data_IF_909375966102
#
_entry.id   IF_909375966102
#
_cell.length_a   1.000
_cell.length_b   1.000
_cell.length_c   1.000
_cell.angle_alpha   90.00
_cell.angle_beta   90.00
_cell.angle_gamma   90.00
#
_symmetry.space_group_name_H-M   'P 1'
#
loop_
_entity.id
_entity.type
_entity.pdbx_description
1 polymer ?
#
# COMPACT_ATOMS: atom_id res chain seq x y z
N UNK A 1 -40.74 7.47 5.08
CA UNK A 1 -39.58 8.47 4.34
C UNK A 1 -38.10 7.84 5.22
N UNK A 2 -37.32 7.62 4.40
CA UNK A 2 -35.84 6.82 4.56
C UNK A 2 -34.69 8.28 4.47
N UNK A 3 -34.82 8.86 6.08
CA UNK A 3 -33.91 10.19 5.94
C UNK A 3 -32.64 9.54 6.01
N UNK A 4 -31.70 10.46 4.92
CA UNK A 4 -30.55 9.82 5.23
C UNK A 4 -29.81 9.37 6.40
N UNK A 5 -30.13 10.20 7.71
CA UNK A 5 -29.88 9.78 9.41
C UNK A 5 -30.33 8.13 9.70
N UNK A 6 -31.49 7.66 8.85
CA UNK A 6 -32.17 6.69 8.99
C UNK A 6 -31.51 5.85 7.91
N UNK A 7 -30.89 5.60 7.07
CA UNK A 7 -29.72 5.06 6.40
C UNK A 7 -28.72 4.86 7.44
N UNK A 8 -28.30 5.65 7.63
CA UNK A 8 -26.96 5.48 8.53
C UNK A 8 -26.81 4.69 9.80
N UNK A 9 -28.31 4.72 10.66
CA UNK A 9 -28.92 4.37 11.38
C UNK A 9 -29.20 2.16 10.98
N UNK A 10 -29.36 2.06 9.70
CA UNK A 10 -29.69 1.46 9.17
C UNK A 10 -28.45 0.16 8.98
N UNK A 11 -27.49 1.03 8.58
CA UNK A 11 -26.17 0.44 8.35
C UNK A 11 -25.44 0.11 9.60
N UNK A 12 -25.48 0.78 10.43
CA UNK A 12 -24.97 0.67 11.83
C UNK A 12 -25.66 -0.79 12.38
N UNK A 13 -27.06 -0.79 12.31
CA UNK A 13 -27.73 -1.99 12.84
C UNK A 13 -26.94 -3.21 12.46
N UNK A 14 -26.43 -3.25 10.84
CA UNK A 14 -25.98 -4.44 9.98
C UNK A 14 -24.71 -4.63 10.65
N UNK A 15 -24.04 -3.66 11.17
CA UNK A 15 -22.28 -4.00 11.70
C UNK A 15 -22.40 -5.26 12.47
N UNK A 16 -21.46 -5.97 11.98
CA UNK A 16 -20.86 -6.95 13.53
C UNK A 16 -19.64 -6.85 14.03
N UNK A 17 -19.05 -6.61 14.90
CA UNK A 17 -18.07 -6.13 15.70
C UNK A 17 -17.20 -5.47 15.09
N UNK A 18 -17.70 -4.66 14.75
CA UNK A 18 -16.77 -3.07 14.32
C UNK A 18 -16.48 -3.29 12.83
N UNK A 19 -17.03 -4.21 12.16
CA UNK A 19 -16.39 -4.95 10.49
C UNK A 19 -16.94 -3.69 10.15
N UNK A 20 -16.25 -2.83 8.63
CA UNK A 20 -16.54 -2.43 7.57
C UNK A 20 -17.78 -2.99 6.71
N UNK A 21 -18.73 -2.56 6.16
CA UNK A 21 -19.76 -2.84 5.40
C UNK A 21 -19.49 -1.91 3.93
N UNK A 22 -19.59 -3.38 2.59
CA UNK A 22 -20.23 -2.15 1.56
C UNK A 22 -21.51 -1.93 1.59
N UNK A 23 -21.04 -0.54 1.06
CA UNK A 23 -22.74 0.63 1.08
C UNK A 23 -22.89 -0.19 -0.72
N UNK A 24 -24.43 -0.14 -0.65
CA UNK A 24 -24.74 0.04 -2.16
C UNK A 24 -25.20 0.97 -2.24
N UNK A 25 -24.44 1.52 -3.89
CA UNK A 25 -24.28 2.77 -4.50
C UNK A 25 -25.35 3.09 -4.80
N UNK A 26 -26.53 1.49 -5.49
CA UNK A 26 -27.82 2.31 -6.57
C UNK A 26 -28.97 2.62 -4.96
N UNK A 27 -28.71 2.19 -3.71
CA UNK A 27 -29.56 2.68 -2.54
C UNK A 27 -29.00 3.59 -1.86
N UNK A 28 -27.82 3.90 -2.14
CA UNK A 28 -27.37 5.44 -2.01
C UNK A 28 -27.70 6.85 -2.57
N UNK A 29 -27.92 5.95 -3.76
CA UNK A 29 -28.05 7.51 -5.16
C UNK A 29 -29.42 7.78 -5.19
N UNK A 30 -30.48 6.35 -4.92
CA UNK A 30 -31.55 6.58 -4.73
C UNK A 30 -32.29 7.21 -3.22
N UNK A 31 -31.38 7.40 -2.14
CA UNK A 31 -31.85 8.42 -1.08
C UNK A 31 -31.32 9.44 -1.54
N UNK A 32 -30.82 10.28 -2.46
CA UNK A 32 -30.35 11.07 -2.83
C UNK A 32 -31.66 11.74 -3.59
N UNK A 33 -31.74 11.15 -4.89
CA UNK A 33 -33.03 11.35 -5.66
C UNK A 33 -34.15 11.58 -4.83
N UNK A 34 -34.69 10.49 -3.72
CA UNK A 34 -35.36 10.97 -3.19
C UNK A 34 -36.04 11.94 -1.92
N UNK A 35 -34.75 12.93 -1.52
CA UNK A 35 -34.11 14.00 -0.92
C UNK A 35 -34.37 14.96 -2.06
N UNK A 36 -33.89 15.01 -3.14
CA UNK A 36 -33.95 16.12 -4.21
C UNK A 36 -35.49 16.44 -4.36
N UNK A 37 -36.39 15.30 -5.02
CA UNK A 37 -37.99 15.02 -5.28
C UNK A 37 -38.48 15.45 -3.89
N UNK A 38 -38.42 15.17 -2.77
CA UNK A 38 -39.12 15.87 -2.05
C UNK A 38 -38.85 17.49 -1.79
N UNK A 39 -37.72 17.66 -2.29
CA UNK A 39 -37.41 19.23 -2.13
C UNK A 39 -38.50 20.13 -2.73
N UNK A 40 -38.22 19.17 -4.37
CA UNK A 40 -38.83 20.13 -5.67
C UNK A 40 -40.59 19.86 -5.26
N UNK A 41 -41.28 19.28 -4.73
CA UNK A 41 -42.80 18.80 -4.31
C UNK A 41 -42.90 17.90 -5.15
N UNK A 42 -42.62 17.12 -5.66
CA UNK A 42 -42.50 15.53 -6.57
C UNK A 42 -43.58 14.87 -5.91
N UNK A 43 -42.76 14.47 -4.38
CA UNK A 43 -43.53 13.46 -3.61
C UNK A 43 -43.81 14.16 -2.88
N UNK A 44 -45.09 14.78 -2.89
CA UNK A 44 -46.44 15.11 -1.59
C UNK A 44 -46.30 16.07 -0.60
N UNK A 45 -46.25 17.27 -0.84
CA UNK A 45 -46.09 18.14 0.23
C UNK A 45 -47.77 17.95 0.40
N UNK A 46 -48.60 16.72 1.43
CA UNK A 46 -49.36 17.10 2.19
C UNK A 46 -50.20 18.24 3.12
N UNK A 47 -49.64 19.23 2.11
CA UNK A 47 -51.28 20.39 3.01
C UNK A 47 -52.15 19.80 3.01
N UNK A 48 -52.69 19.87 4.07
CA UNK A 48 -54.21 20.02 4.35
C UNK A 48 -55.11 21.41 4.07
N UNK A 49 -55.30 21.20 2.36
CA UNK A 49 -56.78 22.41 2.12
C UNK A 49 -56.45 23.18 0.80
N UNK A 50 -55.49 22.51 -0.23
CA UNK A 50 -55.62 23.10 -1.55
C UNK A 50 -55.59 22.40 -1.93
N UNK A 51 -56.48 22.22 -3.16
CA UNK A 51 -56.16 21.92 -4.89
C UNK A 51 -55.67 22.47 -5.63
N UNK A 52 -54.32 21.96 -5.38
CA UNK A 52 -53.13 22.86 -6.56
C UNK A 52 -53.10 22.08 -7.39
N UNK A 53 -53.44 22.26 -8.58
CA UNK A 53 -53.22 21.63 -10.13
C UNK A 53 -52.11 21.52 -9.97
N UNK A 54 -51.37 19.79 -9.99
CA UNK A 54 -50.41 19.55 -10.13
C UNK A 54 -49.79 19.62 -11.84
N UNK A 55 -49.10 20.44 -12.06
CA UNK A 55 -48.26 20.84 -13.38
C UNK A 55 -47.22 19.56 -13.03
N UNK A 56 -46.87 18.88 -13.64
CA UNK A 56 -46.18 17.68 -14.09
C UNK A 56 -45.21 18.34 -14.72
N UNK A 57 -44.51 19.57 -14.55
CA UNK A 57 -42.91 19.51 -15.07
C UNK A 57 -41.91 18.94 -14.60
N UNK A 58 -42.24 18.27 -16.16
CA UNK A 58 -41.06 16.99 -16.35
C UNK A 58 -39.60 17.93 -16.58
N UNK A 59 -38.98 17.91 -15.14
CA UNK A 59 -38.05 18.79 -15.35
C UNK A 59 -37.04 17.32 -15.86
N UNK A 60 -36.65 17.43 -16.91
CA UNK A 60 -35.62 15.96 -17.31
C UNK A 60 -34.40 16.50 -17.32
N UNK A 61 -33.94 17.22 -15.99
CA UNK A 61 -32.81 17.22 -15.04
C UNK A 61 -32.30 16.37 -14.12
N UNK A 62 -31.24 15.37 -14.80
CA UNK A 62 -30.77 14.62 -13.34
C UNK A 62 -30.57 15.15 -12.39
N UNK A 63 -30.64 15.24 -11.19
CA UNK A 63 -30.68 15.93 -9.58
C UNK A 63 -29.60 15.85 -9.48
N UNK A 64 -28.79 15.33 -9.77
CA UNK A 64 -27.67 14.94 -9.43
C UNK A 64 -26.59 15.56 -10.00
N UNK A 65 -26.77 15.81 -11.40
CA UNK A 65 -25.89 16.52 -11.87
C UNK A 65 -26.68 18.02 -11.94
N UNK A 66 -27.54 18.18 -11.47
CA UNK A 66 -27.83 19.86 -10.96
C UNK A 66 -26.86 20.06 -9.48
N UNK A 67 -26.94 19.41 -8.80
CA UNK A 67 -26.54 18.96 -7.22
C UNK A 67 -25.17 19.15 -7.82
N UNK A 68 -24.07 18.54 -8.33
CA UNK A 68 -22.53 18.64 -9.10
C UNK A 68 -22.57 20.04 -9.22
N UNK A 69 -23.23 20.71 -10.30
CA UNK A 69 -23.03 21.89 -10.74
C UNK A 69 -22.92 22.84 -9.80
N UNK A 70 -24.53 23.14 -9.11
CA UNK A 70 -23.93 24.00 -7.64
C UNK A 70 -23.54 24.14 -7.24
N UNK A 71 -22.87 22.84 -6.51
CA UNK A 71 -22.10 22.72 -5.80
C UNK A 71 -20.20 23.24 -6.18
N UNK A 72 -20.11 22.64 -7.41
CA UNK A 72 -18.75 22.88 -7.99
C UNK A 72 -18.39 24.07 -8.26
N UNK A 73 -19.57 25.51 -8.08
CA UNK A 73 -19.64 26.83 -8.35
C UNK A 73 -19.57 27.54 -7.10
N UNK A 74 -19.42 26.77 -5.82
CA UNK A 74 -19.49 27.48 -4.61
C UNK A 74 -17.77 27.98 -4.45
N UNK A 75 -17.72 28.98 -4.30
CA UNK A 75 -16.64 30.22 -3.96
C UNK A 75 -16.82 30.41 -2.54
N UNK A 76 -15.40 30.17 -1.89
CA UNK A 76 -15.75 30.59 -0.29
C UNK A 76 -14.39 31.78 -0.50
N UNK A 77 -14.39 32.83 -0.12
CA UNK A 77 -13.93 33.88 -0.03
C UNK A 77 -12.23 33.51 1.55
N UNK A 78 -11.94 32.86 1.18
CA UNK A 78 -10.28 33.55 2.28
C UNK A 78 -9.84 34.40 2.14
N UNK A 79 -9.36 34.86 3.51
CA UNK A 79 -9.10 36.18 3.84
C UNK A 79 -7.43 36.11 3.64
N UNK A 80 -6.54 34.69 3.89
CA UNK A 80 -5.33 34.25 3.58
C UNK A 80 -5.16 33.14 2.76
N UNK A 81 -4.20 33.56 1.55
CA UNK A 81 -4.36 32.19 0.98
C UNK A 81 -3.84 31.24 1.30
N UNK A 82 -2.70 31.35 2.07
CA UNK A 82 -2.19 30.21 3.20
C UNK A 82 -2.49 28.95 3.67
N UNK A 83 -4.41 29.67 4.15
CA UNK A 83 -5.14 28.89 4.38
C UNK A 83 -6.27 28.28 3.87
N UNK A 84 -5.94 28.69 2.30
CA UNK A 84 -6.86 28.18 1.40
C UNK A 84 -7.28 26.40 1.39
N UNK A 85 -7.74 26.31 1.84
CA UNK A 85 -8.33 24.53 1.66
C UNK A 85 -9.45 24.22 0.79
N UNK A 86 -9.49 23.29 0.06
CA UNK A 86 -10.44 23.29 -0.73
C UNK A 86 -11.89 23.13 -0.31
N UNK A 87 -12.86 23.50 -0.93
CA UNK A 87 -13.99 23.99 0.14
C UNK A 87 -14.82 22.87 0.12
N UNK A 88 -15.70 22.29 1.11
CA UNK A 88 -16.25 21.09 1.38
C UNK A 88 -17.50 20.47 0.47
N UNK A 89 -17.99 21.70 -0.38
CA UNK A 89 -19.15 21.63 -1.44
C UNK A 89 -18.37 21.13 -2.52
N UNK A 90 -17.07 21.32 -2.65
CA UNK A 90 -16.43 20.56 -4.00
C UNK A 90 -15.69 19.16 -3.65
N UNK A 91 -15.73 18.66 -2.64
CA UNK A 91 -15.57 17.25 -1.90
C UNK A 91 -16.88 16.56 -2.43
N UNK A 92 -17.87 17.12 -2.03
CA UNK A 92 -19.16 16.40 -2.09
C UNK A 92 -19.38 16.38 -3.87
N UNK A 93 -19.24 17.63 -4.29
CA UNK A 93 -19.38 17.69 -5.84
C UNK A 93 -18.50 16.56 -6.46
N UNK A 94 -17.23 16.08 -6.54
CA UNK A 94 -16.76 15.07 -7.09
C UNK A 94 -17.15 13.69 -6.27
N UNK A 95 -17.63 13.51 -5.55
CA UNK A 95 -18.18 12.36 -4.62
C UNK A 95 -19.37 11.86 -6.04
N UNK A 96 -20.14 13.26 -6.09
CA UNK A 96 -21.32 12.90 -7.13
C UNK A 96 -21.11 12.80 -7.94
N UNK A 97 -19.98 13.60 -8.79
CA UNK A 97 -19.40 13.31 -9.96
C UNK A 97 -18.82 11.49 -10.08
N UNK A 98 -17.91 11.08 -9.34
CA UNK A 98 -17.43 9.53 -9.31
C UNK A 98 -18.53 8.76 -9.13
N UNK A 99 -19.40 8.78 -8.64
CA UNK A 99 -21.13 7.73 -8.39
C UNK A 99 -21.54 8.12 -9.78
N UNK A 100 -22.35 9.24 -10.48
CA UNK A 100 -22.89 9.61 -11.70
C UNK A 100 -21.49 8.39 -12.83
N UNK A 101 -20.52 9.06 -13.17
CA UNK A 101 -19.37 8.02 -13.72
C UNK A 101 -19.29 7.10 -13.81
N UNK A 102 -19.10 6.42 -12.23
CA UNK A 102 -18.50 4.57 -12.03
C UNK A 102 -19.51 4.52 -10.91
N UNK A 103 -20.60 4.77 -10.34
CA UNK A 103 -21.50 3.85 -9.84
C UNK A 103 -22.30 2.78 -10.29
N UNK A 104 -22.26 2.45 -11.39
CA UNK A 104 -22.81 1.64 -12.34
C UNK A 104 -21.72 0.48 -12.47
N UNK A 105 -20.39 0.73 -12.01
CA UNK A 105 -19.66 0.06 -12.50
C UNK A 105 -18.64 -0.66 -10.94
N UNK A 106 -17.66 -1.52 -11.10
CA UNK A 106 -17.00 -2.32 -9.94
C UNK A 106 -15.99 -1.38 -9.82
N UNK A 107 -15.65 -0.67 -10.77
CA UNK A 107 -14.32 0.89 -10.26
C UNK A 107 -14.90 1.62 -9.45
N UNK A 108 -15.88 1.69 -8.88
CA UNK A 108 -16.54 2.63 -8.00
C UNK A 108 -16.66 1.74 -6.11
N UNK A 109 -16.00 1.95 -5.42
CA UNK A 109 -16.51 1.20 -3.88
C UNK A 109 -16.80 1.96 -3.08
N UNK A 110 -18.07 2.14 -2.07
CA UNK A 110 -18.33 2.91 -0.84
C UNK A 110 -18.40 1.72 0.23
N UNK A 111 -17.64 2.15 1.15
CA UNK A 111 -17.41 1.65 2.46
C UNK A 111 -18.02 2.50 3.38
N UNK A 112 -18.92 1.97 4.17
CA UNK A 112 -19.26 2.49 5.36
C UNK A 112 -18.11 1.68 6.70
N UNK A 113 -17.77 2.66 7.53
CA UNK A 113 -16.98 2.23 8.36
C UNK A 113 -17.42 2.84 10.20
N UNK A 114 -18.07 1.75 11.08
CA UNK A 114 -18.67 2.24 11.95
C UNK A 114 -17.75 3.05 13.19
N UNK A 115 -16.86 3.33 12.67
CA UNK A 115 -15.75 3.55 13.52
C UNK A 115 -16.20 5.16 13.67
N UNK A 116 -15.98 6.00 14.85
CA UNK A 116 -16.64 6.94 15.03
C UNK A 116 -17.99 7.08 15.90
N UNK A 117 -18.71 8.45 16.32
CA UNK A 117 -19.59 8.02 17.16
C UNK A 117 -20.97 8.06 15.95
N UNK A 118 -20.47 8.66 14.75
CA UNK A 118 -21.92 8.74 13.63
C UNK A 118 -21.46 7.63 12.15
N UNK A 119 -20.82 6.91 12.22
CA UNK A 119 -19.76 6.31 11.31
C UNK A 119 -19.72 7.00 9.91
N UNK A 120 -18.49 6.55 9.21
CA UNK A 120 -18.76 7.19 8.19
C UNK A 120 -18.55 6.60 6.84
N UNK A 121 -19.03 7.00 5.41
CA UNK A 121 -18.92 6.39 4.18
C UNK A 121 -17.85 7.02 3.79
N UNK A 122 -16.73 6.22 3.19
CA UNK A 122 -15.49 6.26 2.14
C UNK A 122 -15.80 6.21 1.09
N UNK A 123 -16.04 6.93 -0.13
CA UNK A 123 -15.69 6.48 -1.54
C UNK A 123 -14.12 6.37 -2.00
N UNK A 124 -14.12 5.11 -2.65
CA UNK A 124 -13.03 4.53 -3.30
C UNK A 124 -13.19 3.97 -4.92
N UNK A 125 -12.58 5.00 -5.72
CA UNK A 125 -11.80 4.62 -7.10
C UNK A 125 -10.80 3.58 -7.47
N UNK A 126 -11.00 2.37 -7.68
CA UNK A 126 -10.63 1.61 -7.71
C UNK A 126 -9.66 1.81 -8.66
N UNK A 127 -10.24 1.87 -10.28
CA UNK A 127 -9.40 2.13 -11.47
C UNK A 127 -8.57 3.34 -11.79
N UNK A 128 -7.36 3.62 -11.25
CA UNK A 128 -6.45 4.21 -11.56
C UNK A 128 -6.12 4.59 -13.29
N UNK A 129 -7.04 3.70 -13.81
CA UNK A 129 -6.86 3.98 -15.74
C UNK A 129 -7.73 4.65 -16.15
N UNK A 130 -8.77 5.04 -14.88
CA UNK A 130 -10.31 5.94 -15.49
C UNK A 130 -9.50 7.42 -15.94
N UNK A 131 -8.59 7.57 -15.47
CA UNK A 131 -7.90 9.25 -14.96
C UNK A 131 -6.45 8.95 -16.00
N UNK A 132 -5.85 7.47 -16.06
CA UNK A 132 -4.38 7.83 -16.63
C UNK A 132 -4.70 7.68 -18.02
N UNK A 133 -5.51 7.02 -18.24
CA UNK A 133 -5.55 6.03 -19.83
C UNK A 133 -5.85 7.41 -20.78
N UNK A 134 -6.91 8.32 -20.47
CA UNK A 134 -7.51 9.33 -20.84
C UNK A 134 -6.18 10.69 -21.17
N UNK A 135 -5.36 10.63 -20.06
CA UNK A 135 -4.31 11.48 -19.96
C UNK A 135 -2.74 10.89 -21.29
N UNK A 136 -2.83 9.64 -20.75
CA UNK A 136 -1.64 9.28 -21.42
C UNK A 136 -2.14 8.87 -22.98
N UNK A 137 -2.92 8.93 -23.60
CA UNK A 137 -3.35 9.40 -24.83
C UNK A 137 -3.58 10.41 -25.53
N UNK A 138 -3.87 11.32 -24.57
CA UNK A 138 -3.65 13.10 -24.55
C UNK A 138 -2.46 13.62 -25.23
N UNK A 139 -1.29 13.38 -24.53
CA UNK A 139 0.16 13.31 -24.51
C UNK A 139 0.87 12.94 -25.57
N UNK A 140 1.89 13.80 -26.11
CA UNK A 140 2.56 13.27 -27.10
C UNK A 140 3.46 12.30 -27.04
N UNK A 141 4.03 11.90 -25.73
CA UNK A 141 4.38 10.69 -25.48
C UNK A 141 5.27 10.92 -23.83
N UNK A 142 5.40 9.90 -23.11
CA UNK A 142 5.93 9.34 -21.78
C UNK A 142 6.79 8.31 -21.48
N UNK A 143 7.63 8.48 -20.34
CA UNK A 143 8.59 8.16 -20.18
C UNK A 143 8.23 7.22 -18.60
N UNK A 144 7.74 6.08 -18.15
CA UNK A 144 7.62 5.96 -17.06
C UNK A 144 8.90 4.61 -16.64
N UNK A 145 9.61 5.15 -15.33
CA UNK A 145 10.61 5.30 -14.76
C UNK A 145 10.74 4.59 -13.78
N UNK A 146 11.38 2.98 -13.09
CA UNK A 146 11.61 3.14 -11.27
C UNK A 146 12.20 1.72 -11.87
N UNK A 147 13.02 1.54 -10.52
CA UNK A 147 13.51 0.66 -10.14
C UNK A 147 12.81 -0.56 -9.51
N UNK A 148 12.08 -0.49 -9.40
CA UNK A 148 10.65 -1.25 -8.66
C UNK A 148 9.39 -1.28 -9.91
N UNK A 149 9.48 -1.37 -10.55
CA UNK A 149 8.40 -1.63 -11.94
C UNK A 149 8.35 -2.75 -12.63
N UNK A 150 8.01 -3.59 -11.76
CA UNK A 150 8.07 -5.03 -12.11
C UNK A 150 6.78 -6.15 -11.72
N UNK A 151 6.13 -6.97 -12.69
CA UNK A 151 6.66 -6.35 -14.17
C UNK A 151 5.86 -5.18 -14.90
N UNK A 152 6.46 -4.50 -15.79
CA UNK A 152 5.92 -3.83 -16.53
C UNK A 152 4.99 -3.77 -17.42
N UNK A 153 4.38 -5.11 -17.49
CA UNK A 153 3.61 -5.38 -18.07
C UNK A 153 1.93 -5.40 -17.17
N UNK A 154 2.12 -5.13 -15.89
CA UNK A 154 0.88 -4.81 -15.05
C UNK A 154 0.32 -3.40 -14.59
N UNK A 155 1.60 -3.14 -14.77
CA UNK A 155 1.49 -1.23 -14.95
C UNK A 155 0.85 -0.54 -15.97
N UNK A 156 1.63 -1.30 -16.88
CA UNK A 156 0.89 -1.04 -18.35
C UNK A 156 -1.08 -0.64 -18.62
N UNK A 157 -1.28 -1.97 -17.61
CA UNK A 157 -2.53 -2.82 -17.93
C UNK A 157 -3.75 -1.96 -17.01
N UNK A 158 -2.78 -1.57 -15.60
CA UNK A 158 -3.31 -0.51 -14.48
C UNK A 158 -3.57 0.61 -14.56
N UNK A 159 -2.19 1.37 -15.75
CA UNK A 159 -2.62 3.02 -15.99
C UNK A 159 -3.18 2.61 -17.26
N UNK A 160 -3.68 1.86 -18.21
CA UNK A 160 -4.53 1.80 -18.65
C UNK A 160 -3.76 2.57 -20.02
N UNK A 161 -2.54 1.94 -19.89
CA UNK A 161 -1.76 2.60 -21.20
C UNK A 161 -2.14 2.24 -22.93
N UNK A 162 -2.52 2.96 -23.61
CA UNK A 162 -2.55 2.49 -24.75
C UNK A 162 -2.05 1.06 -25.71
N UNK A 163 -2.17 0.76 -25.42
CA UNK A 163 -1.73 -1.08 -25.97
C UNK A 163 -0.50 -0.71 -27.05
N UNK A 164 -1.27 -0.70 -28.13
CA UNK A 164 -0.55 -0.36 -29.61
C UNK A 164 0.66 0.92 -29.23
N UNK A 165 0.67 1.73 -28.78
CA UNK A 165 1.65 2.90 -28.20
C UNK A 165 2.46 2.49 -27.41
N UNK A 166 2.71 1.53 -26.59
CA UNK A 166 3.14 1.04 -25.60
C UNK A 166 4.31 0.25 -25.41
N UNK A 167 5.54 0.52 -25.65
CA UNK A 167 6.69 -0.40 -25.38
C UNK A 167 7.07 -0.77 -23.90
N UNK A 168 6.93 -2.01 -23.43
CA UNK A 168 7.93 -1.96 -22.38
C UNK A 168 9.27 -3.08 -22.24
N UNK A 169 9.85 -2.91 -20.89
CA UNK A 169 11.39 -3.19 -20.87
C UNK A 169 11.23 -3.03 -19.60
N UNK A 170 12.28 -3.97 -19.29
CA UNK A 170 12.69 -4.36 -17.64
C UNK A 170 14.51 -4.61 -18.62
N UNK A 171 15.35 -4.07 -18.13
CA UNK A 171 16.83 -3.97 -18.15
C UNK A 171 17.16 -5.23 -16.58
N UNK A 172 18.25 -5.88 -16.95
CA UNK A 172 18.89 -6.48 -16.22
C UNK A 172 19.65 -5.24 -15.22
N UNK A 173 19.72 -5.43 -13.72
CA UNK A 173 20.01 -4.83 -12.80
C UNK A 173 21.66 -4.58 -12.76
N UNK A 174 23.07 -3.37 -13.02
CA UNK A 174 24.04 -3.49 -13.27
C UNK A 174 24.67 -4.15 -11.56
N UNK A 175 23.82 -4.14 -10.71
CA UNK A 175 23.62 -4.54 -9.14
C UNK A 175 23.73 -5.99 -9.22
N UNK A 176 23.02 -6.90 -10.16
CA UNK A 176 22.37 -8.21 -9.70
C UNK A 176 23.80 -8.98 -10.03
N UNK A 177 24.38 -9.71 -9.01
CA UNK A 177 25.49 -10.44 -9.00
C UNK A 177 25.92 -11.23 -7.85
N UNK A 178 26.96 -10.93 -7.59
CA UNK A 178 27.73 -11.85 -6.04
C UNK A 178 27.80 -10.61 -5.71
N UNK A 179 27.42 -9.49 -5.40
CA UNK A 179 27.28 -8.52 -4.43
C UNK A 179 25.81 -8.26 -3.81
N UNK A 180 25.04 -9.17 -4.73
CA UNK A 180 23.75 -9.03 -3.49
C UNK A 180 23.16 -10.01 -3.52
N UNK A 181 23.69 -11.66 -2.75
CA UNK A 181 22.91 -12.44 -2.93
C UNK A 181 21.23 -12.33 -1.67
N UNK A 182 20.62 -12.84 -2.23
CA UNK A 182 19.39 -13.41 -1.97
C UNK A 182 19.29 -14.69 -1.19
N UNK A 183 19.16 -14.61 0.27
CA UNK A 183 18.94 -16.19 1.05
C UNK A 183 17.19 -15.95 1.76
N UNK A 184 16.71 -17.09 1.48
CA UNK A 184 15.55 -16.95 1.63
C UNK A 184 15.27 -18.26 2.86
N UNK A 185 15.01 -18.43 3.92
CA UNK A 185 14.62 -19.22 5.33
C UNK A 185 13.57 -19.90 5.14
N UNK A 186 13.61 -21.19 4.89
CA UNK A 186 12.18 -21.89 4.25
C UNK A 186 11.97 -22.64 5.23
N UNK A 187 12.18 -22.60 6.35
CA UNK A 187 11.75 -23.20 8.17
C UNK A 187 10.92 -22.24 8.95
N UNK A 188 10.55 -20.69 8.47
CA UNK A 188 10.15 -19.81 8.77
C UNK A 188 9.04 -19.13 7.94
N UNK A 189 8.12 -18.85 8.58
CA UNK A 189 7.05 -18.06 7.91
C UNK A 189 6.24 -17.22 8.87
N UNK A 190 5.31 -15.93 8.49
CA UNK A 190 4.32 -15.12 9.16
C UNK A 190 3.10 -15.60 8.64
N UNK A 191 3.27 -16.33 7.72
CA UNK A 191 1.53 -16.65 7.71
C UNK A 191 0.54 -17.10 8.78
N UNK A 192 -0.50 -16.16 8.54
CA UNK A 192 -1.38 -15.91 9.76
C UNK A 192 -1.80 -17.19 11.14
N UNK A 193 -2.06 -18.11 9.89
CA UNK A 193 -2.44 -19.70 11.13
C UNK A 193 -1.17 -20.58 11.78
N UNK A 194 0.22 -20.13 11.12
CA UNK A 194 1.36 -20.37 11.40
C UNK A 194 2.54 -19.55 12.58
N UNK A 195 1.62 -18.32 12.47
CA UNK A 195 2.20 -17.52 13.63
C UNK A 195 2.24 -18.43 15.29
N UNK A 196 3.74 -18.07 15.74
CA UNK A 196 4.14 -18.71 16.69
C UNK A 196 5.00 -18.15 17.67
N UNK A 197 5.27 -18.39 19.17
CA UNK A 197 6.88 -17.71 19.63
C UNK A 197 7.66 -18.78 19.07
N UNK A 198 7.56 -19.72 18.69
CA UNK A 198 8.58 -20.75 17.93
C UNK A 198 8.82 -20.49 16.57
N UNK A 199 8.18 -20.09 16.46
CA UNK A 199 8.17 -19.58 14.74
C UNK A 199 8.96 -18.09 14.74
N UNK A 200 8.94 -17.34 15.84
CA UNK A 200 9.46 -15.84 16.12
C UNK A 200 11.12 -16.32 16.66
N UNK A 201 11.20 -17.19 17.44
CA UNK A 201 12.37 -17.64 18.01
C UNK A 201 13.40 -18.01 17.31
N UNK A 202 13.01 -18.96 16.03
CA UNK A 202 13.59 -19.30 14.73
C UNK A 202 13.79 -18.04 13.79
N UNK A 203 13.25 -17.36 13.89
CA UNK A 203 13.52 -15.73 12.75
C UNK A 203 14.42 -15.48 13.19
N UNK A 204 14.33 -14.88 14.66
CA UNK A 204 15.35 -14.17 15.98
C UNK A 204 16.89 -15.00 15.59
N UNK A 205 16.76 -16.66 15.76
CA UNK A 205 17.66 -17.24 15.33
C UNK A 205 18.68 -16.83 14.32
N UNK A 206 18.02 -17.04 13.33
CA UNK A 206 18.46 -16.11 11.35
C UNK A 206 18.82 -15.31 11.79
N UNK A 207 18.54 -14.07 12.49
CA UNK A 207 18.95 -12.48 13.02
C UNK A 207 20.02 -12.67 13.36
N UNK A 208 20.00 -13.32 14.27
CA UNK A 208 21.35 -13.15 15.44
C UNK A 208 22.63 -13.82 14.44
N UNK A 209 22.20 -15.11 13.64
CA UNK A 209 23.06 -15.70 13.04
C UNK A 209 23.73 -14.66 11.38
N UNK A 210 23.14 -14.07 11.60
CA UNK A 210 23.18 -12.89 10.23
C UNK A 210 24.16 -11.57 10.77
N UNK A 211 23.51 -11.11 12.14
CA UNK A 211 24.28 -10.44 12.63
C UNK A 211 25.75 -10.99 13.58
N UNK A 212 26.00 -12.17 13.67
CA UNK A 212 27.24 -13.35 13.87
C UNK A 212 28.16 -12.81 12.74
N UNK A 213 27.31 -13.25 11.56
CA UNK A 213 27.87 -13.23 10.43
C UNK A 213 28.73 -12.69 9.31
N UNK A 214 28.70 -11.10 10.00
CA UNK A 214 28.83 -9.61 9.14
C UNK A 214 29.38 -8.69 10.33
N UNK A 215 30.08 -7.98 9.86
CA UNK A 215 30.64 -6.66 10.71
C UNK A 215 29.89 -5.13 10.51
N UNK A 216 28.83 -5.80 9.85
CA UNK A 216 28.14 -3.78 8.96
C UNK A 216 26.83 -4.04 9.61
N UNK A 217 26.12 -3.04 9.44
CA UNK A 217 24.89 -2.83 10.06
C UNK A 217 23.73 -3.49 9.26
N UNK A 218 22.40 -4.19 10.11
CA UNK A 218 21.60 -4.82 9.36
C UNK A 218 20.47 -4.32 9.92
N UNK A 219 19.25 -3.91 8.55
CA UNK A 219 18.21 -3.16 8.51
C UNK A 219 16.91 -4.50 8.61
N UNK A 220 16.38 -4.39 9.85
CA UNK A 220 15.27 -5.61 8.86
C UNK A 220 13.84 -5.19 8.90
N UNK A 221 13.02 -5.46 8.15
CA UNK A 221 11.63 -4.74 7.52
C UNK A 221 10.79 -5.66 8.16
N UNK A 222 9.63 -5.16 9.62
CA UNK A 222 8.30 -6.05 8.98
C UNK A 222 7.11 -5.69 8.28
N UNK A 223 5.81 -6.41 8.37
CA UNK A 223 5.00 -6.26 7.42
C UNK A 223 3.93 -5.36 8.30
N UNK A 224 3.83 -5.34 9.71
CA UNK A 224 3.30 -4.06 10.65
C UNK A 224 4.09 -4.06 11.77
N UNK A 225 4.00 -2.34 12.48
CA UNK A 225 4.34 -2.43 14.01
C UNK A 225 4.32 -3.52 14.83
N UNK A 226 2.57 -4.25 14.99
CA UNK A 226 2.35 -5.52 15.72
C UNK A 226 3.27 -6.07 15.76
N UNK A 227 3.71 -6.61 14.15
CA UNK A 227 4.29 -8.01 13.69
C UNK A 227 5.60 -7.35 14.09
N UNK A 228 6.16 -6.64 14.25
CA UNK A 228 8.06 -5.52 14.62
C UNK A 228 7.70 -5.77 16.34
N UNK A 229 7.32 -5.52 16.75
CA UNK A 229 6.47 -5.82 18.37
C UNK A 229 6.65 -7.09 18.84
N UNK A 230 6.11 -8.06 18.55
CA UNK A 230 5.83 -9.40 18.46
C UNK A 230 7.04 -10.13 18.22
N UNK A 231 7.71 -9.69 17.70
CA UNK A 231 9.07 -10.54 17.29
C UNK A 231 9.74 -9.78 17.63
N UNK A 232 10.64 -8.30 17.32
CA UNK A 232 11.45 -7.64 17.78
C UNK A 232 12.03 -7.19 19.23
N UNK A 233 10.03 -6.79 19.54
CA UNK A 233 9.83 -6.05 20.97
C UNK A 233 10.83 -6.84 22.10
N UNK A 234 11.65 -6.13 23.15
CA UNK A 234 11.72 -6.71 24.26
C UNK A 234 12.86 -7.81 23.80
N UNK A 235 13.67 -8.03 22.95
CA UNK A 235 14.50 -8.86 22.23
C UNK A 235 15.84 -8.29 22.27
N UNK A 236 16.86 -9.00 22.99
CA UNK A 236 18.09 -8.18 22.75
C UNK A 236 19.06 -8.81 21.52
N UNK A 237 19.58 -8.52 21.03
CA UNK A 237 20.58 -8.95 19.94
C UNK A 237 21.98 -8.89 20.59
N UNK A 238 22.83 -10.24 20.57
CA UNK A 238 24.07 -9.52 21.28
C UNK A 238 25.15 -8.93 19.85
N UNK A 239 25.94 -8.07 20.21
CA UNK A 239 26.74 -7.22 19.38
C UNK A 239 26.50 -6.27 18.53
N UNK A 240 25.14 -5.87 18.57
CA UNK A 240 24.57 -4.59 18.36
C UNK A 240 24.24 -3.48 18.96
N UNK A 241 23.62 -2.26 18.86
CA UNK A 241 22.54 -1.80 19.27
C UNK A 241 21.15 -1.63 18.54
N UNK A 242 20.08 -2.04 19.45
CA UNK A 242 18.73 -2.00 18.40
C UNK A 242 18.38 -0.65 18.63
N UNK A 243 18.43 -0.49 17.47
CA UNK A 243 16.92 0.89 16.48
C UNK A 243 15.90 0.40 16.02
N UNK A 244 14.46 0.91 17.32
CA UNK A 244 13.02 0.44 16.43
C UNK A 244 12.49 1.70 16.40
N UNK A 245 11.96 1.92 14.48
CA UNK A 245 11.01 2.86 14.39
C UNK A 245 9.68 3.48 15.01
N UNK A 246 9.87 4.41 15.52
CA UNK A 246 8.38 4.93 15.99
C UNK A 246 7.56 5.33 14.99
N UNK A 247 5.90 5.38 14.77
CA UNK A 247 5.28 5.86 14.06
C UNK A 247 5.42 6.89 14.17
N UNK A 248 5.63 8.21 15.14
CA UNK A 248 5.66 9.63 15.70
C UNK A 248 6.80 10.46 15.22
N UNK A 249 7.66 9.45 14.40
CA UNK A 249 9.01 9.84 13.92
C UNK A 249 9.16 11.13 12.95
N UNK A 250 9.94 12.30 12.74
CA UNK A 250 9.51 13.42 12.04
C UNK A 250 10.81 13.27 10.77
N UNK A 251 10.98 13.88 9.91
CA UNK A 251 12.03 13.74 8.96
C UNK A 251 13.74 13.80 9.84
N UNK A 252 13.37 15.10 11.37
CA UNK A 252 14.56 15.25 11.73
C UNK A 252 15.19 14.13 12.63
N UNK A 253 14.16 13.76 13.21
CA UNK A 253 14.72 11.96 13.48
C UNK A 253 15.10 11.02 12.79
N UNK A 254 14.75 10.84 11.35
CA UNK A 254 15.44 10.27 10.66
C UNK A 254 16.79 10.45 10.45
N UNK A 255 16.95 11.70 9.63
CA UNK A 255 18.40 12.44 9.76
C UNK A 255 19.81 12.02 10.89
N UNK A 256 18.75 12.35 11.86
CA UNK A 256 19.45 12.04 13.67
C UNK A 256 20.03 10.11 13.30
N UNK A 257 18.85 9.37 12.60
CA UNK A 257 19.56 8.54 13.10
C UNK A 257 20.59 7.73 11.91
N UNK A 258 20.24 7.95 10.63
CA UNK A 258 21.46 8.07 9.92
C UNK A 258 23.00 8.36 10.14
N UNK A 259 22.54 9.89 10.97
CA UNK A 259 24.20 10.41 11.31
C UNK A 259 24.25 9.85 12.20
N UNK A 260 23.65 8.60 13.47
CA UNK A 260 23.86 7.63 14.32
C UNK A 260 24.70 6.65 13.74
N UNK A 261 24.13 6.20 12.48
CA UNK A 261 24.30 4.81 12.15
C UNK A 261 26.12 5.20 10.66
N UNK A 262 26.62 6.50 10.71
CA UNK A 262 27.63 6.60 10.32
C UNK A 262 28.77 6.73 11.32
N UNK A 263 27.89 7.16 12.41
CA UNK A 263 28.75 7.38 13.56
C UNK A 263 29.58 6.03 14.09
N UNK A 264 28.21 5.49 14.93
CA UNK A 264 28.81 3.92 15.00
C UNK A 264 29.64 3.02 14.28
N UNK A 265 29.29 3.47 13.02
CA UNK A 265 30.29 2.45 11.95
C UNK A 265 31.77 2.75 12.08
N UNK A 266 32.02 4.30 12.21
CA UNK A 266 33.36 4.89 12.48
C UNK A 266 33.87 4.12 13.38
N UNK A 267 33.37 4.33 14.78
CA UNK A 267 34.08 3.84 16.54
C UNK A 267 33.93 1.76 16.12
N UNK A 268 33.77 1.23 14.96
CA UNK A 268 33.46 0.15 15.23
C UNK A 268 32.35 -0.17 15.94
N UNK A 269 31.09 0.08 16.12
CA UNK A 269 29.98 -0.64 16.72
C UNK A 269 28.85 -0.55 15.64
N UNK A 270 28.21 -2.02 15.47
CA UNK A 270 26.75 -2.07 14.93
C UNK A 270 25.37 -2.14 15.58
N UNK A 271 25.03 -1.69 14.53
CA UNK A 271 23.66 -1.54 14.86
C UNK A 271 22.56 -2.26 13.81
N UNK A 272 21.34 -2.77 14.69
CA UNK A 272 20.18 -3.45 14.23
C UNK A 272 19.50 -2.03 14.12
N UNK A 273 18.92 -2.02 12.78
CA UNK A 273 17.68 -1.21 12.62
C UNK A 273 16.20 -1.52 12.20
N UNK A 274 15.31 -1.82 12.88
CA UNK A 274 13.97 -2.10 12.98
C UNK A 274 13.06 -1.19 12.20
N UNK A 275 12.12 -1.31 11.31
CA UNK A 275 11.50 -0.81 10.66
C UNK A 275 10.29 -1.49 10.14
N UNK A 276 9.01 -0.98 9.38
CA UNK A 276 7.98 -1.18 8.87
C UNK A 276 8.21 -1.18 7.48
N UNK A 277 7.82 -1.93 6.54
CA UNK A 277 7.89 -1.84 4.90
C UNK A 277 6.45 -0.44 4.71
N UNK A 278 6.62 0.32 3.44
CA UNK A 278 6.01 1.41 3.30
C UNK A 278 6.28 2.31 3.96
N UNK A 279 7.18 2.38 5.36
CA UNK A 279 7.17 2.99 6.10
C UNK A 279 8.72 4.03 6.44
N UNK A 280 8.78 5.15 6.83
CA UNK A 280 9.87 6.30 6.68
C UNK A 280 11.17 5.50 6.36
N UNK A 281 11.38 4.68 7.04
CA UNK A 281 12.68 4.12 7.43
C UNK A 281 12.60 2.91 6.11
N UNK A 282 12.07 2.56 5.58
CA UNK A 282 11.93 1.62 3.90
C UNK A 282 11.95 2.52 2.35
N UNK A 283 11.14 4.19 2.90
CA UNK A 283 10.40 4.95 1.53
C UNK A 283 11.57 6.04 2.07
N UNK A 284 12.14 6.41 1.44
CA UNK A 284 12.40 8.18 0.97
C UNK A 284 14.07 8.23 1.87
N UNK A 285 14.54 7.38 2.42
CA UNK A 285 15.83 7.27 2.62
C UNK A 285 16.89 6.79 2.07
N UNK A 286 18.02 7.96 1.81
CA UNK A 286 19.54 7.43 1.44
C UNK A 286 20.30 6.83 2.48
N UNK A 287 20.32 5.21 2.08
CA UNK A 287 21.59 4.84 2.85
C UNK A 287 23.35 4.75 2.19
N UNK A 288 23.63 5.89 1.79
CA UNK A 288 24.59 5.88 0.99
C UNK A 288 25.90 5.22 1.73
N UNK A 289 27.30 5.55 0.94
CA UNK A 289 27.95 4.89 1.41
C UNK A 289 28.30 3.36 1.92
N UNK A 290 27.29 2.95 2.15
CA UNK A 290 27.21 1.13 2.07
C UNK A 290 27.03 1.03 3.69
N UNK A 291 26.56 2.29 4.55
CA UNK A 291 26.11 2.24 5.61
C UNK A 291 25.46 0.93 5.90
N UNK A 292 24.44 0.24 5.43
CA UNK A 292 24.07 -0.99 6.08
C UNK A 292 24.36 -2.22 4.94
N UNK A 293 24.70 -3.25 5.40
CA UNK A 293 25.82 -4.56 5.26
C UNK A 293 24.81 -5.56 4.65
N UNK A 294 23.54 -5.53 5.32
CA UNK A 294 22.32 -6.57 4.97
C UNK A 294 20.60 -5.95 5.41
N UNK A 295 19.79 -6.39 4.78
CA UNK A 295 18.41 -6.36 4.86
C UNK A 295 18.09 -7.29 5.26
N UNK A 296 16.95 -7.88 6.04
CA UNK A 296 16.39 -8.60 6.61
C UNK A 296 14.74 -8.00 6.07
N UNK A 297 14.13 -9.15 5.18
CA UNK A 297 12.99 -8.74 5.37
C UNK A 297 12.09 -9.55 5.94
N UNK A 298 11.35 -9.03 6.92
CA UNK A 298 10.43 -10.55 7.82
C UNK A 298 8.79 -10.45 7.02
N UNK A 299 8.70 -12.04 7.13
CA UNK A 299 7.09 -12.41 5.92
C UNK A 299 7.09 -11.37 5.09
N UNK A 300 5.82 -11.42 3.94
CA UNK A 300 5.53 -10.82 3.45
C UNK A 300 4.16 -10.36 3.58
N UNK A 301 3.93 -8.96 3.49
CA UNK A 301 3.17 -7.89 3.52
C UNK A 301 2.07 -7.83 3.18
N UNK A 302 1.19 -8.76 2.58
CA UNK A 302 0.17 -8.38 2.08
C UNK A 302 -0.99 -8.31 2.71
N UNK A 303 -1.69 -7.36 2.72
CA UNK A 303 -3.07 -6.45 2.60
C UNK A 303 -3.66 -7.47 4.04
N UNK A 304 -4.54 -7.39 4.68
CA UNK A 304 -5.46 -7.93 5.86
C UNK A 304 -6.71 -8.26 4.71
N UNK A 305 -7.60 -8.98 4.87
CA UNK A 305 -8.81 -9.16 3.95
C UNK A 305 -9.76 -7.68 4.67
N UNK A 306 -10.42 -7.11 3.98
CA UNK A 306 -11.65 -6.17 3.88
C UNK A 306 -12.46 -5.64 3.05
N UNK A 307 -13.63 -4.66 3.43
CA UNK A 307 -14.49 -4.85 2.20
C UNK A 307 -13.73 -4.24 0.99
N UNK A 308 -12.68 -3.25 1.27
CA UNK A 308 -11.76 -2.37 -0.02
C UNK A 308 -11.34 -3.04 -0.62
N UNK A 309 -10.37 -4.41 -0.03
CA UNK A 309 -9.73 -5.23 -0.67
C UNK A 309 -10.43 -6.35 -1.56
N UNK A 310 -11.61 -6.63 -1.11
CA UNK A 310 -12.46 -7.81 -1.53
C UNK A 310 -13.20 -6.87 -3.15
N UNK A 311 -13.42 -5.78 -3.17
CA UNK A 311 -14.12 -4.84 -4.11
C UNK A 311 -12.98 -4.57 -5.12
N UNK A 312 -11.77 -4.60 -4.46
CA UNK A 312 -10.55 -4.76 -5.66
C UNK A 312 -9.90 -5.53 -6.27
N UNK A 313 -10.42 -6.92 -5.92
CA UNK A 313 -10.65 -7.99 -6.07
C UNK A 313 -11.15 -8.66 -7.48
N UNK A 314 -12.44 -7.98 -6.96
CA UNK A 314 -13.26 -8.05 -7.98
C UNK A 314 -12.95 -7.05 -8.58
N UNK A 315 -12.96 -6.03 -9.26
CA UNK A 315 -13.25 -5.16 -9.91
C UNK A 315 -11.54 -5.72 -10.84
N UNK A 316 -10.31 -6.14 -10.45
CA UNK A 316 -9.45 -6.36 -11.57
C UNK A 316 -9.77 -7.95 -11.85
N UNK A 317 -10.60 -8.77 -11.16
CA UNK A 317 -11.34 -10.07 -11.51
C UNK A 317 -12.16 -9.66 -12.91
N UNK A 318 -13.04 -8.77 -13.21
CA UNK A 318 -13.82 -8.43 -14.00
C UNK A 318 -13.32 -8.16 -14.96
N UNK A 319 -12.17 -6.99 -15.08
CA UNK A 319 -11.30 -5.88 -15.91
C UNK A 319 -10.25 -7.15 -16.58
N UNK A 320 -9.34 -7.52 -15.60
CA UNK A 320 -8.18 -8.13 -16.36
C UNK A 320 -8.36 -9.45 -15.90
N UNK A 321 -9.56 -9.98 -15.74
CA UNK A 321 -9.40 -11.42 -15.12
C UNK A 321 -9.05 -12.22 -14.11
N UNK A 322 -9.71 -13.37 -13.67
CA UNK A 322 -9.57 -13.77 -12.14
C UNK A 322 -7.90 -14.61 -11.79
N UNK A 323 -7.22 -14.87 -12.95
CA UNK A 323 -6.15 -15.32 -12.72
C UNK A 323 -4.97 -14.12 -12.37
N UNK A 324 -5.82 -13.09 -12.71
CA UNK A 324 -4.87 -11.62 -12.30
C UNK A 324 -5.41 -11.00 -11.46
N UNK A 325 -6.48 -11.35 -10.33
CA UNK A 325 -6.76 -10.71 -9.63
C UNK A 325 -6.33 -10.59 -8.19
N UNK A 326 -5.67 -12.07 -7.90
CA UNK A 326 -4.55 -12.15 -6.61
C UNK A 326 -3.13 -11.47 -6.91
N UNK A 327 -2.93 -12.12 -8.29
CA UNK A 327 -2.07 -11.12 -8.31
C UNK A 327 -1.61 -9.75 -8.32
N UNK A 328 -2.39 -8.87 -9.27
CA UNK A 328 -2.34 -7.70 -9.38
C UNK A 328 -2.68 -6.75 -7.64
N UNK A 329 -3.97 -7.99 -6.63
CA UNK A 329 -3.98 -6.66 -5.94
C UNK A 329 -3.04 -7.30 -4.21
N UNK A 330 -2.52 -8.48 -4.04
CA UNK A 330 -2.54 -9.13 -3.03
C UNK A 330 -0.84 -9.21 -3.42
N UNK A 331 -0.22 -10.32 -3.93
CA UNK A 331 0.92 -10.71 -4.31
C UNK A 331 2.09 -9.82 -5.05
N UNK A 332 1.87 -9.27 -5.99
CA UNK A 332 2.64 -8.28 -6.84
C UNK A 332 2.81 -6.62 -6.00
N UNK A 333 2.07 -6.20 -5.43
CA UNK A 333 2.34 -5.17 -4.18
C UNK A 333 2.85 -5.46 -3.08
N UNK A 334 2.63 -6.71 -2.54
CA UNK A 334 3.43 -7.24 -1.53
C UNK A 334 4.82 -7.41 -1.84
N UNK A 335 5.19 -8.18 -2.41
CA UNK A 335 6.75 -8.41 -3.25
C UNK A 335 7.54 -7.08 -3.89
N UNK A 336 6.92 -5.94 -4.33
CA UNK A 336 7.37 -4.72 -4.73
C UNK A 336 7.56 -4.15 -3.50
N UNK A 337 7.14 -4.01 -2.44
CA UNK A 337 7.02 -3.46 -1.07
C UNK A 337 8.69 -4.42 -0.33
N UNK A 338 8.89 -5.21 -0.94
CA UNK A 338 10.02 -6.15 -0.50
C UNK A 338 11.17 -5.76 -1.21
N UNK A 339 10.88 -5.66 -2.98
CA UNK A 339 11.78 -5.25 -3.49
C UNK A 339 12.25 -3.74 -3.31
N UNK A 340 11.55 -2.83 -2.94
CA UNK A 340 11.68 -1.77 -2.14
C UNK A 340 12.74 -1.77 -0.88
N UNK A 341 12.34 -2.41 -0.23
CA UNK A 341 13.12 -2.70 1.02
C UNK A 341 14.35 -2.72 0.67
N UNK A 342 14.59 -3.99 -0.05
CA UNK A 342 15.68 -4.67 -0.43
C UNK A 342 17.03 -4.02 -1.27
N UNK A 343 16.38 -2.64 -1.92
CA UNK A 343 16.82 -2.18 -2.69
C UNK A 343 17.47 -0.70 -2.43
N UNK A 344 17.15 -1.04 -0.71
CA UNK A 344 18.05 0.42 -0.09
C UNK A 344 19.11 0.83 0.25
N UNK A 345 19.81 -0.76 0.64
CA UNK A 345 20.93 -0.78 0.49
C UNK A 345 22.26 -0.97 -0.02
N UNK A 346 21.96 -0.80 -1.00
CA UNK A 346 23.04 -0.34 -2.61
C UNK A 346 22.43 0.63 -3.36
N UNK A 347 23.29 1.58 -3.37
CA UNK A 347 23.20 2.38 -4.49
C UNK A 347 24.63 2.53 -5.66
N UNK A 348 25.13 2.09 -5.63
CA UNK A 348 26.77 1.33 -6.42
C UNK A 348 27.17 0.61 -6.75
N UNK A 349 27.75 0.18 -7.68
CA UNK A 349 28.52 -0.88 -8.05
C UNK A 349 29.51 -1.42 -7.04
N UNK A 350 29.81 -0.71 -6.41
CA UNK A 350 31.17 -0.67 -5.21
C UNK A 350 30.25 -1.36 -3.59
N UNK A 351 28.83 -1.28 -4.02
CA UNK A 351 28.01 -1.71 -2.81
C UNK A 351 27.88 -3.09 -2.98
N UNK A 352 27.62 -3.80 -1.61
CA UNK A 352 27.44 -5.40 -1.61
C UNK A 352 26.55 -5.09 -0.19
N UNK A 353 25.41 -6.12 -0.40
CA UNK A 353 24.51 -6.25 0.64
C UNK A 353 23.86 -7.79 0.62
N UNK A 354 23.81 -7.97 1.41
CA UNK A 354 23.09 -9.38 1.81
C UNK A 354 21.61 -9.45 2.54
N UNK A 355 21.06 -9.79 1.23
CA UNK A 355 19.48 -9.88 1.51
C UNK A 355 18.73 -11.09 2.04
N UNK A 356 18.12 -11.25 3.47
CA UNK A 356 17.50 -12.06 4.34
C UNK A 356 15.71 -12.19 3.78
N UNK A 357 15.39 -12.94 3.56
CA UNK A 357 13.86 -13.07 3.38
C UNK A 357 13.45 -14.58 4.38
N UNK A 358 12.72 -14.00 5.59
CA UNK A 358 12.46 -14.64 6.09
C UNK A 358 11.03 -15.27 6.04
N UNK A 359 10.35 -15.38 4.95
CA UNK A 359 9.06 -16.44 4.78
C UNK A 359 9.63 -17.38 4.14
N UNK A 360 9.10 -18.63 4.11
CA UNK A 360 9.14 -19.75 3.15
C UNK A 360 8.50 -19.33 2.17
N UNK A 361 7.41 -18.60 1.87
CA UNK A 361 6.38 -18.30 0.73
C UNK A 361 6.92 -17.43 -0.22
N UNK A 362 8.34 -17.11 0.09
CA UNK A 362 8.56 -16.45 -0.76
C UNK A 362 9.63 -17.37 -2.29
N UNK A 363 9.46 -18.83 -2.13
CA UNK A 363 9.85 -19.82 -2.78
C UNK A 363 8.79 -20.05 -3.51
N UNK A 364 7.72 -19.64 -3.03
CA UNK A 364 6.56 -20.77 -3.83
C UNK A 364 6.04 -19.87 -5.12
N UNK A 365 5.45 -20.28 -5.78
CA UNK A 365 5.57 -19.81 -7.39
C UNK A 365 4.89 -18.84 -7.65
N UNK A 366 3.72 -19.05 -6.42
CA UNK A 366 2.66 -17.56 -6.50
C UNK A 366 3.28 -16.06 -6.03
N UNK A 367 4.39 -16.37 -5.52
CA UNK A 367 5.47 -15.38 -5.32
C UNK A 367 6.74 -14.83 -5.62
N UNK A 368 7.12 -16.50 -6.07
CA UNK A 368 8.94 -16.36 -6.97
C UNK A 368 8.03 -15.76 -8.05
N UNK A 369 7.21 -15.94 -8.93
CA UNK A 369 6.66 -14.92 -10.30
C UNK A 369 6.80 -13.49 -10.45
N UNK A 370 6.30 -13.40 -8.99
CA UNK A 370 6.42 -11.77 -8.89
C UNK A 370 7.99 -10.96 -9.11
N UNK A 371 8.95 -11.61 -8.57
CA UNK A 371 10.18 -11.62 -8.54
C UNK A 371 10.71 -11.11 -9.91
N UNK A 372 11.85 -10.20 -9.97
CA UNK A 372 12.27 -10.39 -10.99
C UNK A 372 13.22 -11.67 -11.57
N UNK A 373 13.08 -12.26 -12.99
CA UNK A 373 13.61 -13.09 -13.89
C UNK A 373 15.15 -13.81 -13.09
N UNK A 374 15.93 -12.58 -13.05
CA UNK A 374 17.33 -12.38 -13.47
C UNK A 374 17.56 -12.81 -11.84
N UNK A 375 16.72 -12.64 -10.83
CA UNK A 375 17.35 -12.26 -8.92
C UNK A 375 17.00 -14.02 -8.97
N UNK A 376 18.29 -14.33 -8.52
CA UNK A 376 18.82 -15.45 -8.21
C UNK A 376 18.59 -15.87 -6.62
N UNK A 377 17.68 -16.96 -6.13
CA UNK A 377 17.76 -16.77 -4.45
C UNK A 377 18.05 -18.34 -3.94
N UNK A 378 18.90 -17.96 -3.08
CA UNK A 378 19.30 -19.26 -2.41
C UNK A 378 18.78 -19.21 -1.20
N UNK A 379 18.74 -20.73 -0.44
CA UNK A 379 18.10 -20.94 0.41
C UNK A 379 18.89 -21.54 1.63
N UNK A 380 18.01 -21.45 2.84
CA UNK A 380 18.65 -21.35 4.13
C UNK A 380 17.79 -22.15 5.11
N UNK A 381 17.65 -23.02 6.03
CA UNK A 381 17.04 -24.19 6.80
C UNK A 381 16.91 -23.84 7.75
N UNK A 382 18.27 -23.37 8.92
CA UNK A 382 18.30 -23.26 9.94
C UNK A 382 19.50 -22.15 10.09
N UNK A 383 19.66 -21.40 11.19
CA UNK A 383 20.31 -20.22 11.67
C UNK A 383 21.99 -20.45 11.12
N UNK A 384 22.40 -21.27 11.47
CA UNK A 384 23.82 -21.84 11.28
C UNK A 384 24.26 -21.97 9.90
N UNK A 385 23.40 -22.14 9.04
CA UNK A 385 23.82 -22.28 7.44
C UNK A 385 23.24 -20.65 7.08
N UNK A 386 22.57 -20.26 7.43
CA UNK A 386 22.56 -18.82 7.46
C UNK A 386 24.01 -17.76 7.90
N UNK A 387 24.27 -17.93 8.74
CA UNK A 387 25.81 -17.80 9.59
C UNK A 387 26.80 -18.00 8.44
N UNK A 388 26.72 -19.03 7.99
CA UNK A 388 27.82 -20.00 7.12
C UNK A 388 27.48 -18.91 5.79
N UNK A 389 26.67 -18.79 5.57
CA UNK A 389 26.56 -17.92 4.15
C UNK A 389 26.92 -16.41 4.35
N UNK A 390 26.46 -16.08 5.21
CA UNK A 390 26.50 -14.79 5.82
C UNK A 390 28.39 -14.16 5.69
N UNK A 391 28.80 -15.36 6.20
CA UNK A 391 30.34 -15.10 6.56
C UNK A 391 31.47 -15.38 5.70
N UNK A 392 30.64 -16.34 4.69
CA UNK A 392 31.50 -16.82 3.41
C UNK A 392 31.43 -15.54 2.62
N UNK A 393 29.85 -15.22 2.45
CA UNK A 393 29.59 -13.52 1.45
C UNK A 393 30.48 -12.65 2.02
N UNK A 394 30.59 -11.95 3.19
CA UNK A 394 31.22 -11.05 3.82
C UNK A 394 32.96 -11.32 3.64
N UNK A 395 33.35 -12.13 3.70
CA UNK A 395 34.47 -13.05 3.67
C UNK A 395 35.50 -12.39 2.05
N UNK A 396 34.77 -13.20 0.77
CA UNK A 396 34.43 -13.13 -0.46
C UNK A 396 35.02 -11.82 -0.97
N UNK A 397 33.40 -11.04 -0.92
CA UNK A 397 32.57 -9.90 -1.19
C UNK A 397 33.78 -8.59 -0.56
N UNK A 398 34.32 -7.98 -0.58
CA UNK A 398 35.13 -6.52 -0.10
C UNK A 398 34.28 -5.64 -0.46
N UNK A 399 34.03 -4.21 0.53
CA UNK A 399 33.88 -3.28 -0.16
C UNK A 399 35.21 -2.93 -0.97
N UNK A 400 34.67 -2.15 -2.01
CA UNK A 400 35.82 -1.36 -2.85
C UNK A 400 36.08 0.35 -2.11
N UNK A 401 37.21 0.35 -1.68
CA UNK A 401 37.40 1.73 -0.84
C UNK A 401 37.49 2.82 -1.78
#
# INVERSE_FOLDING_TARGET
RHKMGDYFKSLHEKVKDDEDLLVDIGQFTELIHAACNEYEGVSGQMRIGEDTDYNKHQTTKNPLEKLYHTLSQVAVEVEDEEDASEPDAHRIAYIIESIMRFGKTTALCMVFSPKGKEGKITTHLLDPGVLSGPLFSKTAGSILMSGTLYPPSMYADILALPSNLTTKTSYVSPFAGERRPVLVARDVTTKYNQRSMAMWEKMRGHIQALIDGSDDHVAVFCPSYKLMEDILGGVYFSGVTKITESRDWVKDDIDRVVARLKNERRIGNRVLLCGVFGARLSEGIDYDDGVLGSVVCIGIPNPPPSVLSDSLKEYISDKFGKQNAWRYTVTQPAVNAILQAMGRPIRSVEDRALILLLDNRNDNRTYRDCYPSAMKMNSSNEPNSTKAFASRFFRRVKRIS
#
